data_IF_071045690560
#
_entry.id   IF_071045690560
#
_cell.length_a   1.000
_cell.length_b   1.000
_cell.length_c   1.000
_cell.angle_alpha   90.00
_cell.angle_beta   90.00
_cell.angle_gamma   90.00
#
_symmetry.space_group_name_H-M   'P 1'
#
loop_
_entity.id
_entity.type
_entity.pdbx_description
1 polymer ?
#
# COMPACT_ATOMS: atom_id res chain seq x y z
N UNK A 1 -5.16 -6.95 33.53
CA UNK A 1 -4.83 -7.02 35.01
C UNK A 1 -6.05 -6.74 35.41
N UNK A 2 -6.90 -7.42 36.62
CA UNK A 2 -7.84 -7.07 37.20
C UNK A 2 -7.62 -5.93 37.98
N UNK A 3 -7.58 -4.83 38.01
CA UNK A 3 -7.84 -3.53 39.24
C UNK A 3 -8.06 -4.27 40.64
N UNK A 4 -8.67 -5.21 40.72
CA UNK A 4 -8.94 -5.69 42.04
C UNK A 4 -9.78 -6.88 42.16
N UNK A 5 -8.21 -7.57 41.89
CA UNK A 5 -8.73 -9.53 42.17
C UNK A 5 -8.84 -9.88 43.51
N UNK A 6 -9.82 -10.02 44.14
CA UNK A 6 -9.86 -11.02 45.25
C UNK A 6 -10.23 -9.64 46.49
N UNK A 7 -10.91 -8.62 45.77
CA UNK A 7 -11.34 -7.48 46.89
C UNK A 7 -13.11 -7.85 47.52
N UNK A 8 -12.86 -7.93 48.52
CA UNK A 8 -14.36 -7.42 49.59
C UNK A 8 -14.67 -6.55 49.82
N UNK A 9 -15.75 -5.99 50.31
CA UNK A 9 -16.16 -4.75 51.29
C UNK A 9 -16.19 -3.27 50.71
N UNK A 10 -15.45 -2.98 49.79
CA UNK A 10 -14.70 -1.50 49.58
C UNK A 10 -15.68 -0.57 48.92
N UNK A 11 -15.89 0.60 49.51
CA UNK A 11 -16.31 2.02 49.05
C UNK A 11 -16.00 2.55 48.31
N UNK A 12 -16.04 3.33 46.90
CA UNK A 12 -15.59 4.15 46.52
C UNK A 12 -16.72 5.46 46.32
N UNK A 13 -15.79 6.39 47.02
CA UNK A 13 -16.44 7.70 47.63
C UNK A 13 -15.94 8.62 45.86
N UNK A 14 -16.39 9.71 45.17
CA UNK A 14 -16.16 10.26 44.21
C UNK A 14 -15.22 9.69 43.24
N UNK A 15 -15.70 10.42 42.13
CA UNK A 15 -14.95 9.86 40.45
C UNK A 15 -16.30 9.89 39.35
N UNK A 16 -15.95 9.96 38.07
CA UNK A 16 -16.66 10.19 36.85
C UNK A 16 -16.78 8.87 36.77
N UNK A 17 -17.84 8.51 37.01
CA UNK A 17 -18.15 6.51 36.24
C UNK A 17 -18.84 6.60 34.70
N UNK A 18 -18.24 6.57 33.91
CA UNK A 18 -18.41 6.37 32.39
C UNK A 18 -19.02 4.62 32.07
N UNK A 19 -20.55 4.35 32.25
CA UNK A 19 -20.75 2.80 32.11
C UNK A 19 -21.20 3.09 30.52
N UNK A 20 -20.24 2.31 29.93
CA UNK A 20 -20.15 1.70 28.50
C UNK A 20 -21.22 0.58 28.40
N UNK A 21 -22.02 0.80 28.19
CA UNK A 21 -22.96 -0.31 27.86
C UNK A 21 -22.83 -1.32 26.61
N UNK A 22 -21.82 -1.94 26.09
CA UNK A 22 -21.32 -2.36 25.04
C UNK A 22 -20.20 -2.97 25.59
N UNK A 23 -19.59 -4.14 24.34
CA UNK A 23 -17.98 -4.83 24.18
C UNK A 23 -17.39 -3.68 24.00
N UNK A 24 -16.80 -3.63 24.82
CA UNK A 24 -15.38 -2.98 24.71
C UNK A 24 -14.43 -3.67 23.60
N UNK A 25 -15.22 -3.41 22.11
CA UNK A 25 -13.71 -3.81 21.22
C UNK A 25 -12.22 -3.32 21.46
N UNK A 26 -11.50 -3.11 22.47
CA UNK A 26 -10.09 -2.70 22.41
C UNK A 26 -9.15 -2.79 20.89
N UNK A 27 -10.34 -2.06 19.75
CA UNK A 27 -9.42 -2.30 18.49
C UNK A 27 -8.07 -1.41 18.55
N UNK A 28 -7.26 -2.82 18.96
CA UNK A 28 -5.70 -1.78 18.79
C UNK A 28 -5.51 -2.24 17.24
N UNK A 29 -6.34 -1.18 16.39
CA UNK A 29 -5.63 -0.93 14.81
C UNK A 29 -4.25 -0.86 14.72
N UNK A 30 -3.79 -1.30 14.55
CA UNK A 30 -2.12 -1.08 14.17
C UNK A 30 -1.89 -0.07 13.39
N UNK A 31 -1.42 0.78 13.40
CA UNK A 31 -1.30 2.03 12.55
C UNK A 31 -1.27 1.42 10.95
N UNK A 32 -0.65 0.30 10.48
CA UNK A 32 -0.91 -0.11 9.12
C UNK A 32 -2.29 -0.75 9.25
N UNK A 33 -3.14 -1.35 9.77
CA UNK A 33 -4.24 -1.72 9.73
C UNK A 33 -5.16 -0.71 9.19
N UNK A 34 -5.19 0.65 9.88
CA UNK A 34 -5.83 1.59 9.41
C UNK A 34 -5.37 2.24 7.76
N UNK A 35 -4.19 2.33 7.71
CA UNK A 35 -3.63 2.32 6.01
C UNK A 35 -4.30 1.54 4.85
N UNK A 36 -4.37 0.35 5.71
CA UNK A 36 -4.85 -0.98 4.67
C UNK A 36 -6.29 -0.64 4.53
N UNK A 37 -7.42 -0.55 5.62
CA UNK A 37 -8.96 -0.19 5.38
C UNK A 37 -8.77 0.89 4.67
N UNK A 38 -8.10 2.04 4.66
CA UNK A 38 -8.07 3.38 3.76
C UNK A 38 -8.38 3.15 2.78
N UNK A 39 -7.01 1.89 2.39
CA UNK A 39 -6.79 1.88 0.53
C UNK A 39 -7.58 0.57 0.02
N UNK A 40 -8.39 -0.07 0.98
CA UNK A 40 -9.03 -1.78 0.68
C UNK A 40 -9.77 -1.78 -0.80
N UNK A 41 -10.35 -0.66 -1.27
CA UNK A 41 -10.92 -0.13 -1.91
C UNK A 41 -10.24 0.07 -3.39
N UNK A 42 -9.18 0.45 -3.30
CA UNK A 42 -8.30 1.30 -4.43
C UNK A 42 -8.21 0.77 -5.64
N UNK A 43 -8.07 -0.45 -5.10
CA UNK A 43 -7.38 -1.81 -6.45
C UNK A 43 -6.55 -1.53 -7.31
N UNK A 44 -5.40 -0.62 -7.19
CA UNK A 44 -4.38 0.17 -7.82
C UNK A 44 -3.16 -0.31 -8.04
N UNK A 45 -2.84 -1.29 -7.61
CA UNK A 45 -1.56 -1.99 -7.33
C UNK A 45 -1.90 -3.33 -8.83
N UNK A 46 -0.38 -3.33 -9.23
CA UNK A 46 -0.24 -4.53 -10.18
C UNK A 46 -0.88 -5.58 -10.17
N UNK A 47 -1.08 -6.50 -9.24
CA UNK A 47 -1.86 -7.43 -8.31
C UNK A 47 -2.82 -7.65 -8.30
N UNK A 48 -3.67 -6.21 -8.06
CA UNK A 48 -4.86 -6.45 -7.66
C UNK A 48 -6.20 -6.76 -8.15
N UNK A 49 -7.07 -7.61 -7.75
CA UNK A 49 -8.00 -8.48 -8.37
C UNK A 49 -9.32 -7.58 -9.33
N UNK A 50 -8.92 -6.15 -8.65
CA UNK A 50 -9.82 -5.23 -9.39
C UNK A 50 -9.68 -4.71 -10.69
N UNK A 51 -8.41 -5.21 -11.12
CA UNK A 51 -7.60 -5.16 -12.39
C UNK A 51 -7.50 -6.19 -13.67
N UNK A 52 -8.13 -7.26 -12.91
CA UNK A 52 -8.17 -8.60 -13.55
C UNK A 52 -9.49 -8.74 -15.32
N UNK A 53 -8.93 -9.07 -16.03
CA UNK A 53 -7.59 -9.28 -16.46
C UNK A 53 -6.51 -7.73 -16.71
N UNK A 54 -5.28 -7.76 -16.14
CA UNK A 54 -4.77 -6.83 -16.21
C UNK A 54 -4.34 -6.72 -17.90
N UNK A 55 -4.00 -5.42 -18.36
CA UNK A 55 -3.27 -5.20 -20.03
C UNK A 55 -2.06 -5.63 -19.73
N UNK A 56 -1.70 -6.69 -20.35
CA UNK A 56 -0.35 -7.31 -19.85
C UNK A 56 -0.07 -7.39 -21.81
N UNK A 57 1.45 -7.63 -22.55
CA UNK A 57 1.73 -7.65 -23.07
C UNK A 57 2.01 -9.04 -23.58
N UNK A 58 1.54 -9.73 -24.87
CA UNK A 58 1.32 -10.70 -25.28
C UNK A 58 2.45 -11.05 -25.36
N UNK A 59 3.05 -12.67 -25.20
CA UNK A 59 4.24 -13.35 -24.83
C UNK A 59 4.58 -12.99 -26.80
N UNK A 60 6.52 -12.93 -26.00
CA UNK A 60 7.19 -12.80 -27.10
C UNK A 60 6.93 -11.28 -28.00
N UNK A 61 6.18 -10.32 -27.89
CA UNK A 61 5.67 -8.64 -28.01
C UNK A 61 6.88 -7.79 -27.25
N UNK A 62 7.71 -6.79 -27.57
CA UNK A 62 7.86 -6.15 -27.37
C UNK A 62 8.98 -5.79 -26.20
N UNK A 63 9.90 -7.01 -26.46
CA UNK A 63 10.55 -7.29 -25.74
C UNK A 63 11.96 -6.25 -25.73
N UNK A 64 12.30 -5.65 -26.65
CA UNK A 64 13.57 -4.44 -27.02
C UNK A 64 12.92 -3.72 -25.54
N UNK A 65 11.64 -3.16 -25.59
CA UNK A 65 11.71 -1.89 -24.58
C UNK A 65 11.51 -2.57 -23.12
N UNK A 66 10.80 -4.19 -23.26
CA UNK A 66 10.97 -4.69 -22.17
C UNK A 66 12.15 -4.43 -21.61
N UNK A 67 13.21 -4.97 -22.37
CA UNK A 67 14.88 -5.57 -22.02
C UNK A 67 15.47 -3.67 -21.40
N UNK A 68 15.29 -3.15 -22.42
CA UNK A 68 15.67 -1.45 -22.22
C UNK A 68 15.18 -1.18 -20.71
N UNK A 69 14.09 -1.04 -20.22
CA UNK A 69 13.81 -0.48 -19.09
C UNK A 69 14.09 -1.64 -17.55
N UNK A 70 14.15 -2.78 -18.35
CA UNK A 70 14.75 -4.13 -17.05
C UNK A 70 16.39 -3.20 -16.93
N UNK A 71 17.22 -2.93 -18.37
CA UNK A 71 18.21 -2.58 -17.59
C UNK A 71 18.26 -1.34 -17.36
N UNK A 72 17.62 -0.39 -17.57
CA UNK A 72 18.04 0.85 -16.93
C UNK A 72 17.48 0.58 -15.13
N UNK A 73 15.99 0.07 -14.92
CA UNK A 73 15.89 -0.62 -12.88
C UNK A 73 17.07 -1.58 -12.38
N UNK A 74 17.96 -2.05 -13.45
CA UNK A 74 18.79 -2.87 -12.73
C UNK A 74 20.86 -1.89 -12.53
N UNK A 75 20.41 -0.75 -13.63
CA UNK A 75 21.91 -0.09 -13.95
C UNK A 75 22.15 0.67 -12.21
N UNK A 76 23.09 0.26 -11.50
CA UNK A 76 23.56 1.18 -10.61
C UNK A 76 24.04 2.71 -11.16
N UNK A 77 24.25 2.67 -12.49
CA UNK A 77 25.17 3.94 -13.11
C UNK A 77 24.14 4.41 -13.42
N UNK A 78 22.81 4.17 -13.56
CA UNK A 78 21.24 5.63 -13.66
C UNK A 78 21.22 6.19 -12.77
N UNK A 79 21.57 7.61 -12.99
CA UNK A 79 21.07 8.69 -11.89
C UNK A 79 19.61 9.02 -11.88
N UNK A 80 19.02 8.69 -12.80
CA UNK A 80 17.88 9.09 -13.70
C UNK A 80 16.70 8.73 -12.83
N UNK A 81 15.48 9.16 -11.68
CA UNK A 81 14.47 8.21 -11.00
C UNK A 81 13.60 8.01 -11.92
N UNK A 82 12.99 8.84 -12.78
CA UNK A 82 12.21 8.11 -13.95
C UNK A 82 12.18 7.75 -15.26
N UNK A 83 11.32 6.86 -15.80
CA UNK A 83 11.87 6.60 -16.89
C UNK A 83 10.37 6.74 -17.68
N UNK A 84 10.51 7.41 -18.87
CA UNK A 84 9.25 8.11 -19.45
C UNK A 84 9.01 7.04 -20.10
N UNK A 85 7.81 6.35 -20.88
CA UNK A 85 7.60 5.73 -21.64
C UNK A 85 6.23 6.39 -22.89
N UNK A 86 6.97 6.80 -24.04
CA UNK A 86 6.04 7.71 -24.76
C UNK A 86 5.62 6.91 -26.18
N UNK A 87 4.54 6.98 -27.09
CA UNK A 87 3.97 6.73 -28.16
C UNK A 87 2.31 7.10 -28.59
N UNK A 88 2.12 6.59 -29.61
CA UNK A 88 0.65 6.70 -30.00
C UNK A 88 -0.02 6.19 -28.74
N UNK A 89 -1.55 6.78 -29.24
CA UNK A 89 -2.66 6.17 -28.31
C UNK A 89 -2.97 5.03 -28.75
N UNK A 90 -3.68 3.81 -27.63
CA UNK A 90 -3.48 2.51 -28.09
C UNK A 90 -1.94 1.55 -28.62
N UNK A 91 -1.59 2.21 -28.35
CA UNK A 91 -0.09 0.93 -28.79
C UNK A 91 0.55 0.33 -27.25
N UNK A 92 -0.41 0.34 -26.60
CA UNK A 92 -0.09 -0.52 -25.09
C UNK A 92 0.90 -0.05 -24.49
N UNK A 93 1.15 0.97 -24.15
CA UNK A 93 1.97 1.49 -22.97
C UNK A 93 1.93 1.29 -21.69
N UNK A 94 0.29 1.59 -21.13
CA UNK A 94 -0.03 0.29 -20.22
C UNK A 94 0.62 -0.86 -19.64
N UNK A 95 0.51 -1.72 -21.38
CA UNK A 95 0.65 -2.82 -20.87
C UNK A 95 1.89 -3.29 -20.92
N UNK A 96 2.74 -2.72 -21.22
CA UNK A 96 4.62 -2.37 -20.95
C UNK A 96 4.36 -2.47 -19.55
N UNK A 97 3.95 -1.33 -19.43
CA UNK A 97 4.04 -1.01 -17.63
C UNK A 97 3.61 -1.99 -17.05
N UNK A 98 2.47 -2.48 -17.40
CA UNK A 98 1.95 -3.81 -16.06
C UNK A 98 3.00 -5.35 -16.43
N UNK A 99 3.67 -5.09 -17.55
CA UNK A 99 4.36 -6.35 -18.08
C UNK A 99 5.45 -6.23 -16.93
N UNK A 100 6.46 -4.90 -16.99
CA UNK A 100 7.34 -4.85 -16.11
C UNK A 100 7.57 -4.50 -14.58
N UNK A 101 6.19 -4.34 -14.07
CA UNK A 101 5.78 -4.56 -12.64
C UNK A 101 5.87 -5.89 -12.40
N UNK A 102 5.00 -6.64 -12.95
CA UNK A 102 4.78 -8.33 -12.62
C UNK A 102 6.16 -8.73 -12.76
N UNK A 103 7.21 -8.42 -13.50
CA UNK A 103 8.38 -9.25 -13.59
C UNK A 103 9.46 -8.57 -12.60
N UNK A 104 9.32 -7.25 -11.95
CA UNK A 104 10.30 -6.71 -10.85
C UNK A 104 9.52 -6.75 -10.14
N UNK A 105 8.35 -7.62 -9.68
CA UNK A 105 7.40 -8.13 -8.62
C UNK A 105 8.23 -9.82 -8.22
N UNK A 106 8.21 -10.16 -9.24
CA UNK A 106 8.39 -11.68 -9.28
C UNK A 106 10.23 -11.95 -8.99
N UNK A 107 10.89 -10.97 -9.72
CA UNK A 107 12.53 -10.80 -9.15
C UNK A 107 12.73 -10.16 -7.87
N UNK A 108 11.88 -9.92 -7.20
CA UNK A 108 11.93 -8.73 -5.70
C UNK A 108 12.78 -7.38 -5.92
N UNK A 109 12.75 -7.03 -7.17
CA UNK A 109 12.72 -5.24 -7.14
C UNK A 109 11.77 -4.49 -7.52
N UNK A 110 10.75 -4.79 -7.23
CA UNK A 110 9.58 -4.12 -7.33
C UNK A 110 9.08 -3.60 -5.97
N UNK A 111 9.50 -2.49 -5.08
CA UNK A 111 8.62 -1.01 -4.31
C UNK A 111 7.28 -1.19 -4.07
N UNK A 112 6.94 -0.79 -4.49
CA UNK A 112 5.41 -0.84 -5.02
C UNK A 112 5.07 -0.24 -6.41
N UNK A 113 3.43 -0.57 -6.45
CA UNK A 113 3.12 0.00 -7.66
C UNK A 113 1.60 0.80 -7.46
N UNK A 114 1.11 1.68 -8.76
CA UNK A 114 -0.06 2.39 -8.70
C UNK A 114 -0.08 2.16 -10.31
N UNK A 115 -1.87 2.30 -10.28
CA UNK A 115 -1.75 2.41 -12.01
C UNK A 115 -2.90 3.14 -11.92
N UNK A 116 -2.87 4.25 -12.57
CA UNK A 116 -3.93 5.03 -12.16
C UNK A 116 -4.79 5.20 -13.40
N UNK A 117 -6.25 4.96 -12.98
CA UNK A 117 -7.66 4.35 -14.40
C UNK A 117 -8.44 5.50 -14.22
N UNK A 118 -9.06 6.13 -14.85
CA UNK A 118 -10.35 7.05 -14.87
C UNK A 118 -11.79 5.96 -15.03
N UNK A 119 -11.43 5.23 -14.92
CA UNK A 119 -12.69 3.84 -14.84
C UNK A 119 -12.72 3.61 -13.28
N UNK A 120 -12.01 3.63 -12.66
CA UNK A 120 -11.82 2.58 -10.73
C UNK A 120 -11.71 4.04 -10.19
N UNK A 121 -12.84 4.58 -9.43
CA UNK A 121 -12.93 5.57 -8.40
C UNK A 121 -11.58 5.99 -7.65
N UNK A 122 -11.16 4.43 -7.34
CA UNK A 122 -9.65 4.25 -6.78
C UNK A 122 -8.87 4.54 -6.72
N UNK A 123 -8.31 4.71 -8.07
CA UNK A 123 -7.07 5.40 -8.26
C UNK A 123 -7.28 6.77 -8.90
N UNK A 124 -7.28 7.28 -8.03
CA UNK A 124 -7.21 9.31 -7.97
C UNK A 124 -5.74 9.54 -7.31
N UNK A 125 -5.23 10.18 -7.62
CA UNK A 125 -4.54 10.81 -6.69
C UNK A 125 -3.97 10.91 -5.29
N UNK A 126 -5.51 10.94 -4.73
CA UNK A 126 -5.04 11.11 -3.36
C UNK A 126 -5.03 9.56 -2.40
N UNK A 127 -5.09 8.63 -3.35
CA UNK A 127 -4.56 7.18 -2.55
C UNK A 127 -3.60 6.79 -2.89
N UNK A 128 -2.62 7.91 -4.33
CA UNK A 128 -1.62 7.09 -4.42
C UNK A 128 -0.62 7.20 -3.32
N UNK A 129 0.37 8.38 -2.60
CA UNK A 129 0.75 7.97 -1.77
C UNK A 129 0.34 6.88 -0.61
N UNK A 130 -0.64 7.31 0.40
CA UNK A 130 -1.38 5.90 0.95
C UNK A 130 -1.17 4.04 0.61
N UNK A 131 -0.90 4.28 -0.57
CA UNK A 131 -1.22 3.35 -0.79
C UNK A 131 0.77 2.52 -1.50
N UNK A 132 1.42 3.04 -1.80
CA UNK A 132 2.49 3.10 -1.73
C UNK A 132 3.37 3.22 -0.25
N UNK A 133 2.89 4.25 0.30
CA UNK A 133 2.94 3.87 1.87
C UNK A 133 3.11 2.57 1.84
N UNK A 134 1.95 1.93 2.15
CA UNK A 134 1.71 0.69 2.81
C UNK A 134 2.03 -0.47 2.35
N UNK A 135 2.00 -0.17 1.18
CA UNK A 135 3.27 -1.35 -0.39
C UNK A 135 4.33 -1.65 0.35
N UNK A 136 5.35 -0.05 0.50
CA UNK A 136 6.50 -0.23 1.43
C UNK A 136 6.79 -1.25 2.88
N UNK A 137 5.90 -0.41 3.40
CA UNK A 137 5.81 -0.98 5.23
C UNK A 137 5.47 -2.42 4.92
N UNK A 138 4.76 -3.45 4.46
CA UNK A 138 4.44 -4.51 3.97
C UNK A 138 5.83 -5.46 3.74
N UNK A 139 6.67 -4.72 2.91
CA UNK A 139 7.74 -5.22 2.42
C UNK A 139 9.32 -5.00 3.01
N UNK A 140 9.17 -3.89 3.61
CA UNK A 140 10.55 -3.64 4.27
C UNK A 140 10.61 -2.82 5.84
N UNK A 141 10.39 -3.53 6.78
CA UNK A 141 10.73 -3.70 8.02
C UNK A 141 11.11 -2.25 8.40
N UNK A 142 12.10 -2.01 8.30
CA UNK A 142 12.41 -0.33 8.19
C UNK A 142 11.77 0.83 8.21
N UNK A 143 11.07 0.39 7.03
CA UNK A 143 10.08 1.17 6.88
C UNK A 143 8.72 1.30 7.70
N UNK A 144 8.17 0.23 7.66
CA UNK A 144 7.14 -0.07 8.99
C UNK A 144 7.61 0.46 9.86
N UNK A 145 8.40 0.21 11.23
CA UNK A 145 9.00 0.61 12.15
C UNK A 145 8.84 2.25 12.24
N UNK A 146 9.50 3.02 10.93
CA UNK A 146 9.04 4.63 10.88
C UNK A 146 7.49 4.63 10.57
N UNK A 147 7.02 4.45 9.87
CA UNK A 147 5.89 5.43 9.40
C UNK A 147 4.50 4.39 10.71
N UNK A 148 5.16 3.71 11.32
CA UNK A 148 4.18 3.06 12.47
C UNK A 148 4.64 3.76 13.64
N UNK A 149 5.74 4.47 13.60
CA UNK A 149 6.12 5.60 14.70
C UNK A 149 5.64 6.89 14.24
N UNK A 150 5.25 7.16 13.21
CA UNK A 150 5.02 8.35 12.65
C UNK A 150 3.74 8.79 12.76
N UNK A 151 2.82 7.20 12.81
CA UNK A 151 1.57 7.83 12.70
C UNK A 151 0.78 7.58 14.25
N UNK A 152 2.06 7.19 14.86
CA UNK A 152 1.41 7.00 16.66
C UNK A 152 1.96 8.26 17.02
N UNK A 153 2.71 9.05 16.61
CA UNK A 153 2.53 10.43 16.79
C UNK A 153 2.20 11.46 16.42
N UNK A 154 1.05 11.03 15.58
CA UNK A 154 0.19 11.95 14.34
C UNK A 154 -0.54 11.15 13.89
N UNK A 155 -1.42 11.29 15.20
CA UNK A 155 -2.69 10.16 14.43
C UNK A 155 -3.67 10.63 13.68
N UNK A 156 -3.61 12.19 13.73
CA UNK A 156 -4.61 12.80 12.70
C UNK A 156 -3.89 13.20 10.93
N UNK A 157 -2.98 12.98 10.76
CA UNK A 157 -2.58 12.90 9.25
C UNK A 157 -3.13 11.65 8.93
#
# INVERSE_FOLDING_TARGET
MPMFANANQFSIHGGIYSNIGRDQINVHEGPLEVLSEHIKDVGAAHDSALRYPPPRCHPETRKEVQTTILKWIQSRANKLPVCWIYGPAGVGKSAVAQTIAELTATNDLLGASFFFSRHQAGSCAEYLFPSIAYQLAVRIQKFNDAITHTLRENPGV
#
